data_IF_236974180126
#
_entry.id   IF_236974180126
#
_cell.length_a   1.000
_cell.length_b   1.000
_cell.length_c   1.000
_cell.angle_alpha   90.00
_cell.angle_beta   90.00
_cell.angle_gamma   90.00
#
_symmetry.space_group_name_H-M   'P 1'
#
loop_
_entity.id
_entity.type
_entity.pdbx_description
1 polymer ?
#
# COMPACT_ATOMS: atom_id res chain seq x y z
N UNK A 1 8.07 -29.75 29.66
CA UNK A 1 7.24 -28.07 29.05
C UNK A 1 6.87 -29.05 28.01
N UNK A 2 4.91 -28.71 28.48
CA UNK A 2 3.59 -29.31 27.83
C UNK A 2 3.38 -28.11 26.69
N UNK A 3 3.42 -29.04 25.73
CA UNK A 3 2.87 -28.05 24.44
C UNK A 3 1.65 -27.76 25.01
N UNK A 4 2.06 -26.31 24.43
CA UNK A 4 0.15 -25.29 24.43
C UNK A 4 -0.28 -25.77 23.72
N UNK A 5 -1.11 -27.38 23.59
CA UNK A 5 -2.46 -26.80 22.77
C UNK A 5 -3.78 -25.64 22.68
N UNK A 6 -3.40 -24.50 21.93
CA UNK A 6 -4.31 -23.70 21.63
C UNK A 6 -5.89 -24.12 22.04
N UNK A 7 -6.79 -23.53 22.63
CA UNK A 7 -8.17 -23.81 23.37
C UNK A 7 -8.60 -24.34 22.13
N UNK A 8 -9.43 -25.36 21.83
CA UNK A 8 -10.24 -26.04 20.86
C UNK A 8 -11.70 -25.63 20.60
N UNK A 9 -12.07 -24.04 20.79
CA UNK A 9 -12.77 -23.13 20.59
C UNK A 9 -11.88 -22.46 19.41
N UNK A 10 -10.64 -22.53 19.31
CA UNK A 10 -9.58 -21.26 18.31
C UNK A 10 -9.84 -22.68 16.69
N UNK A 11 -10.24 -23.75 17.23
CA UNK A 11 -9.95 -25.10 16.29
C UNK A 11 -11.17 -24.54 14.98
N UNK A 12 -12.26 -23.90 15.62
CA UNK A 12 -13.96 -23.87 14.90
C UNK A 12 -14.07 -22.70 14.61
N UNK A 13 -13.15 -21.93 13.95
CA UNK A 13 -13.15 -20.60 12.80
C UNK A 13 -12.22 -20.95 11.26
N UNK A 14 -12.48 -22.47 10.67
CA UNK A 14 -11.91 -22.86 9.59
C UNK A 14 -12.68 -22.37 8.32
N UNK A 15 -13.62 -21.29 8.65
CA UNK A 15 -14.47 -20.77 7.19
C UNK A 15 -13.62 -19.51 6.56
N UNK A 16 -13.20 -19.76 5.66
CA UNK A 16 -12.28 -18.82 4.59
C UNK A 16 -13.88 -18.19 4.51
N UNK A 17 -14.12 -16.70 4.16
CA UNK A 17 -14.50 -15.82 4.35
C UNK A 17 -14.19 -14.82 2.67
N UNK A 18 -14.98 -15.03 1.85
CA UNK A 18 -15.00 -14.34 0.78
C UNK A 18 -15.56 -13.22 1.24
N UNK A 19 -14.74 -11.89 0.40
CA UNK A 19 -14.75 -10.84 0.13
C UNK A 19 -16.05 -10.11 -0.71
N UNK A 20 -16.89 -9.36 -0.23
CA UNK A 20 -18.36 -9.21 -0.67
C UNK A 20 -18.81 -10.10 -0.14
N UNK A 21 -18.72 -11.26 0.63
CA UNK A 21 -20.23 -12.28 0.70
C UNK A 21 -20.16 -12.18 2.36
N UNK A 22 -21.86 -12.45 2.35
CA UNK A 22 -22.31 -12.57 3.74
C UNK A 22 -22.08 -13.93 4.27
N UNK A 23 -21.60 -14.13 5.70
CA UNK A 23 -20.84 -15.63 5.60
C UNK A 23 -22.21 -15.95 7.72
N UNK A 24 -22.93 -15.97 7.89
CA UNK A 24 -23.45 -16.42 9.07
C UNK A 24 -22.95 -16.96 10.06
N UNK A 25 -22.34 -16.77 11.27
CA UNK A 25 -21.80 -17.45 11.99
C UNK A 25 -22.21 -17.69 13.50
N UNK A 26 -22.30 -18.60 14.13
CA UNK A 26 -22.84 -18.26 15.69
C UNK A 26 -21.40 -18.28 16.33
N UNK A 27 -21.98 -16.94 17.74
CA UNK A 27 -21.41 -16.03 18.47
C UNK A 27 -21.88 -16.85 19.92
N UNK A 28 -21.49 -17.90 20.88
CA UNK A 28 -21.85 -17.38 21.80
C UNK A 28 -23.42 -18.28 22.03
N UNK A 29 -24.20 -17.45 22.49
CA UNK A 29 -25.86 -18.20 22.08
C UNK A 29 -26.40 -18.34 20.69
N UNK A 30 -26.52 -19.74 21.06
CA UNK A 30 -27.25 -20.21 19.55
C UNK A 30 -28.06 -19.35 19.16
N UNK A 31 -28.82 -18.38 19.92
CA UNK A 31 -30.25 -17.80 19.75
C UNK A 31 -29.48 -16.59 18.78
N UNK A 32 -28.33 -15.80 18.94
CA UNK A 32 -27.69 -14.69 18.03
C UNK A 32 -26.73 -15.49 17.07
N UNK A 33 -27.65 -14.78 15.64
CA UNK A 33 -27.05 -14.58 14.64
C UNK A 33 -25.99 -13.47 14.34
N UNK A 34 -24.35 -13.60 14.29
CA UNK A 34 -23.76 -12.61 13.64
C UNK A 34 -23.71 -12.94 11.64
N UNK A 35 -23.93 -11.89 10.93
CA UNK A 35 -23.55 -11.99 9.92
C UNK A 35 -22.22 -11.21 9.75
N UNK A 36 -21.36 -11.86 8.79
CA UNK A 36 -20.19 -10.79 8.86
C UNK A 36 -19.97 -11.03 6.96
N UNK A 37 -19.56 -9.91 6.76
CA UNK A 37 -19.32 -9.67 5.09
C UNK A 37 -17.74 -8.93 5.30
N UNK A 38 -16.69 -9.85 4.67
CA UNK A 38 -15.81 -8.86 4.38
C UNK A 38 -15.61 -7.87 3.50
N UNK A 39 -15.11 -7.23 3.23
CA UNK A 39 -14.92 -5.54 2.66
C UNK A 39 -13.52 -5.83 1.98
N UNK A 40 -12.92 -5.53 0.99
CA UNK A 40 -11.75 -5.06 0.37
C UNK A 40 -11.00 -3.77 1.33
N UNK A 41 -10.20 -3.62 2.02
CA UNK A 41 -9.54 -2.71 2.77
C UNK A 41 -8.67 -1.82 1.69
N UNK A 42 -8.41 -2.23 0.32
CA UNK A 42 -7.11 -1.57 -0.42
C UNK A 42 -6.31 -0.89 0.57
N UNK A 43 -5.60 -1.19 1.58
CA UNK A 43 -4.86 -0.90 2.35
C UNK A 43 -3.22 -1.94 1.75
N UNK A 44 -3.31 -3.32 1.51
CA UNK A 44 -2.28 -4.61 1.64
C UNK A 44 -3.28 -5.78 0.71
N UNK A 45 -2.25 -6.30 0.59
CA UNK A 45 -2.54 -7.60 0.26
C UNK A 45 -3.49 -8.30 1.12
N UNK A 46 -4.77 -8.91 0.98
CA UNK A 46 -5.56 -9.47 2.53
C UNK A 46 -6.11 -8.89 3.49
N UNK A 47 -5.91 -7.73 3.45
CA UNK A 47 -6.44 -6.59 4.02
C UNK A 47 -8.16 -6.16 3.62
N UNK A 48 -8.66 -6.57 5.11
CA UNK A 48 -10.05 -6.59 5.16
C UNK A 48 -11.06 -5.62 5.46
N UNK A 49 -11.61 -4.43 5.35
CA UNK A 49 -13.12 -4.06 6.42
C UNK A 49 -13.52 -5.24 6.39
N UNK A 50 -14.55 -5.48 8.22
CA UNK A 50 -15.80 -6.05 8.47
C UNK A 50 -16.86 -5.27 8.63
N UNK A 51 -18.30 -5.70 7.84
CA UNK A 51 -18.92 -5.25 8.25
C UNK A 51 -20.29 -6.59 9.02
N UNK A 52 -20.35 -6.40 9.96
CA UNK A 52 -20.58 -7.04 11.35
C UNK A 52 -22.33 -6.77 11.17
N UNK A 53 -23.21 -7.31 11.62
CA UNK A 53 -24.58 -7.47 11.72
C UNK A 53 -25.53 -8.23 12.59
N UNK A 54 -26.16 -7.84 13.48
CA UNK A 54 -27.20 -8.65 14.48
C UNK A 54 -28.25 -8.17 13.66
N UNK A 55 -29.28 -8.71 14.49
CA UNK A 55 -30.47 -8.37 14.29
C UNK A 55 -30.80 -6.56 14.40
N UNK A 56 -30.12 -6.52 15.36
CA UNK A 56 -30.76 -4.86 15.87
C UNK A 56 -29.11 -4.05 15.74
N UNK A 57 -28.57 -4.28 15.69
CA UNK A 57 -27.08 -3.54 15.35
C UNK A 57 -25.85 -4.10 14.45
N UNK A 58 -25.48 -3.47 13.73
CA UNK A 58 -24.81 -3.19 12.64
C UNK A 58 -23.13 -2.05 12.63
N UNK A 59 -22.15 -2.85 13.04
CA UNK A 59 -20.71 -2.55 12.98
C UNK A 59 -20.05 -2.51 11.73
N UNK A 60 -19.55 -1.20 11.22
CA UNK A 60 -18.35 -1.54 10.00
C UNK A 60 -16.67 -0.98 11.16
N UNK A 61 -16.14 -1.92 10.53
CA UNK A 61 -15.08 -1.67 10.98
C UNK A 61 -13.55 -1.96 10.03
N UNK A 62 -12.91 -1.05 9.93
CA UNK A 62 -12.55 -0.88 8.36
C UNK A 62 -10.89 -1.52 8.48
N UNK A 63 -10.34 -1.79 9.86
CA UNK A 63 -8.80 -2.07 9.89
C UNK A 63 -8.11 -0.81 9.75
N UNK A 64 -6.96 -1.45 9.21
CA UNK A 64 -6.66 -0.32 7.95
C UNK A 64 -6.84 -0.53 6.87
N UNK A 65 -7.19 0.53 6.33
CA UNK A 65 -7.66 1.14 4.84
C UNK A 65 -7.43 2.04 4.13
N UNK A 66 -7.79 2.41 2.54
CA UNK A 66 -7.51 3.60 2.12
C UNK A 66 -8.56 3.37 1.14
N UNK A 67 -9.66 4.53 1.53
CA UNK A 67 -10.51 5.00 0.23
C UNK A 67 -9.56 5.80 -0.68
N UNK A 68 -10.17 5.08 -1.90
CA UNK A 68 -10.06 5.60 -3.38
C UNK A 68 -10.81 6.02 -4.14
N UNK A 69 -11.28 7.45 -4.73
CA UNK A 69 -12.38 7.68 -4.95
C UNK A 69 -11.97 7.11 -6.98
N UNK A 70 -12.99 6.84 -7.10
CA UNK A 70 -13.11 6.20 -8.83
C UNK A 70 -12.53 4.63 -8.95
N UNK A 71 -12.34 4.07 -7.90
CA UNK A 71 -11.96 2.85 -7.93
C UNK A 71 -12.76 1.59 -8.16
N UNK A 72 -12.69 0.57 -8.59
CA UNK A 72 -13.28 -0.87 -8.09
C UNK A 72 -13.84 -1.02 -7.25
N UNK A 73 -12.64 -0.36 -6.26
CA UNK A 73 -13.16 -0.64 -4.58
C UNK A 73 -14.11 -0.13 -4.32
N UNK A 74 -13.98 1.40 -4.55
CA UNK A 74 -15.40 2.07 -4.09
C UNK A 74 -16.79 1.92 -4.67
N UNK A 75 -16.91 1.75 -5.92
CA UNK A 75 -18.05 0.60 -6.87
C UNK A 75 -18.39 -0.30 -5.28
N UNK A 76 -17.58 -1.56 -5.02
CA UNK A 76 -17.98 -2.50 -4.79
C UNK A 76 -18.31 -1.93 -3.16
N UNK A 77 -17.95 -0.87 -2.49
CA UNK A 77 -17.94 -0.58 -1.15
C UNK A 77 -19.34 -0.23 -1.68
N UNK A 78 -19.72 0.85 -1.94
CA UNK A 78 -21.32 0.95 -2.58
C UNK A 78 -22.18 0.61 -2.78
N UNK A 79 -21.83 -0.41 -3.34
CA UNK A 79 -23.16 -1.73 -3.52
C UNK A 79 -22.82 -2.77 -2.19
N UNK A 80 -21.85 -2.42 -1.61
CA UNK A 80 -22.05 -3.64 -0.28
C UNK A 80 -22.63 -2.97 0.85
N UNK A 81 -22.89 -1.46 0.80
CA UNK A 81 -23.41 -0.60 1.93
C UNK A 81 -24.60 -0.03 1.53
N UNK A 82 -24.71 -0.26 0.56
CA UNK A 82 -26.33 0.52 -0.18
C UNK A 82 -27.39 -0.33 0.75
N UNK A 83 -28.15 0.57 1.15
CA UNK A 83 -29.31 0.88 2.34
C UNK A 83 -29.40 0.17 3.34
N UNK A 84 -27.90 -0.49 4.10
CA UNK A 84 -27.01 -0.45 5.09
C UNK A 84 -26.92 0.78 6.14
N UNK A 85 -27.93 0.51 7.23
CA UNK A 85 -27.27 1.58 8.22
C UNK A 85 -26.50 1.04 9.04
N UNK A 86 -25.00 1.75 9.24
CA UNK A 86 -24.23 1.36 10.18
C UNK A 86 -24.57 2.23 11.39
N UNK A 87 -24.34 1.48 13.05
CA UNK A 87 -24.93 2.06 14.01
C UNK A 87 -23.43 2.52 14.40
N UNK A 88 -22.74 1.73 14.11
CA UNK A 88 -21.02 1.80 14.59
C UNK A 88 -20.08 1.81 13.85
N UNK A 89 -19.22 2.76 13.87
CA UNK A 89 -17.57 2.66 12.73
C UNK A 89 -16.40 3.02 14.00
N UNK A 90 -15.72 1.84 13.62
CA UNK A 90 -14.45 1.79 13.64
C UNK A 90 -13.41 1.80 12.53
N UNK A 91 -13.17 3.08 12.65
CA UNK A 91 -12.41 4.54 11.40
C UNK A 91 -11.05 4.12 11.55
N UNK A 92 -10.39 3.57 10.54
CA UNK A 92 -8.93 3.81 10.35
C UNK A 92 -8.46 5.85 10.66
N UNK A 93 -8.20 6.02 11.62
CA UNK A 93 -7.78 7.73 11.71
C UNK A 93 -6.75 8.07 11.43
N UNK A 94 -5.49 7.16 11.28
CA UNK A 94 -4.33 7.27 10.86
C UNK A 94 -3.54 8.53 10.07
N UNK A 95 -4.38 9.15 9.21
CA UNK A 95 -4.19 10.06 8.81
C UNK A 95 -5.19 11.24 8.84
N UNK A 96 -6.05 11.15 10.26
CA UNK A 96 -7.39 11.96 9.93
C UNK A 96 -7.31 13.59 10.75
N UNK A 97 -6.28 14.19 10.21
CA UNK A 97 -5.88 15.17 10.35
C UNK A 97 -5.69 16.18 8.94
N UNK A 98 -5.93 17.74 8.81
CA UNK A 98 -5.82 18.18 7.62
C UNK A 98 -4.61 17.90 6.99
N UNK A 99 -3.60 18.48 7.77
CA UNK A 99 -2.36 19.11 7.59
C UNK A 99 -1.84 17.47 6.61
N UNK A 100 -2.36 16.43 6.83
CA UNK A 100 -2.13 15.19 5.83
C UNK A 100 -2.56 15.32 4.39
N UNK A 101 -1.66 16.00 4.08
CA UNK A 101 -1.89 16.02 2.19
C UNK A 101 -1.27 15.00 1.76
N UNK A 102 -1.96 13.80 1.27
CA UNK A 102 -1.17 13.00 0.16
C UNK A 102 -2.15 12.88 -0.90
N UNK A 103 -1.06 12.45 -2.23
CA UNK A 103 -1.15 12.54 -3.51
C UNK A 103 -1.99 11.44 -3.42
N UNK A 104 -2.47 10.84 -4.96
CA UNK A 104 -3.43 9.74 -5.60
C UNK A 104 -2.20 8.87 -5.35
N UNK A 105 -2.33 7.17 -5.28
CA UNK A 105 -1.64 6.30 -5.61
C UNK A 105 -1.16 6.34 -6.71
N UNK A 106 -1.38 6.67 -7.79
CA UNK A 106 -1.98 6.44 -9.15
C UNK A 106 -0.58 8.14 -9.44
N UNK A 107 -0.72 8.99 -9.15
CA UNK A 107 -0.03 9.99 -9.05
C UNK A 107 1.44 9.50 -8.47
N UNK A 108 1.85 9.24 -7.48
CA UNK A 108 2.75 8.68 -6.38
C UNK A 108 3.74 7.51 -7.11
N UNK A 109 2.66 6.99 -8.43
CA UNK A 109 3.32 5.94 -9.03
C UNK A 109 4.35 6.43 -10.11
N UNK A 110 3.26 7.15 -10.77
CA UNK A 110 3.76 8.03 -12.01
C UNK A 110 4.81 8.82 -12.10
N UNK A 111 5.33 9.31 -10.76
CA UNK A 111 6.40 10.24 -10.55
C UNK A 111 7.33 9.33 -10.08
N UNK A 112 7.48 8.31 -9.25
CA UNK A 112 8.31 6.93 -9.12
C UNK A 112 8.74 6.64 -10.02
N UNK A 113 8.04 6.42 -11.63
CA UNK A 113 8.65 5.68 -12.81
C UNK A 113 9.04 6.94 -13.60
N UNK A 114 8.67 8.06 -13.09
CA UNK A 114 9.15 9.26 -14.24
C UNK A 114 11.03 9.34 -13.83
N UNK A 115 10.65 9.05 -11.76
CA UNK A 115 12.01 9.43 -11.38
C UNK A 115 12.62 8.14 -11.53
N UNK A 116 12.56 6.71 -11.90
CA UNK A 116 13.45 5.67 -12.04
C UNK A 116 13.99 5.96 -13.30
N UNK A 117 12.83 6.54 -14.45
CA UNK A 117 13.32 6.37 -15.89
C UNK A 117 14.51 7.11 -16.16
N UNK A 118 14.63 8.20 -15.55
CA UNK A 118 15.48 9.33 -15.48
C UNK A 118 16.79 8.81 -15.17
N UNK A 119 17.30 8.18 -14.49
CA UNK A 119 18.44 7.41 -13.95
C UNK A 119 18.58 5.86 -14.65
N UNK A 120 17.84 6.05 -15.20
CA UNK A 120 18.15 4.18 -15.86
C UNK A 120 18.78 4.66 -16.99
N UNK A 121 19.77 3.61 -18.03
CA UNK A 121 20.55 2.11 -17.23
C UNK A 121 21.57 3.06 -15.78
N UNK A 122 21.65 4.06 -16.13
CA UNK A 122 23.49 4.77 -15.15
C UNK A 122 23.06 4.36 -13.78
N UNK A 123 21.84 4.14 -13.15
CA UNK A 123 22.12 4.03 -11.67
C UNK A 123 21.52 2.57 -11.20
N UNK A 124 22.15 1.68 -9.95
CA UNK A 124 21.55 1.04 -9.25
C UNK A 124 20.14 1.26 -8.94
N UNK A 125 18.88 0.89 -8.93
CA UNK A 125 17.62 1.29 -8.22
C UNK A 125 17.68 0.15 -7.12
N UNK A 126 17.38 0.80 -5.69
CA UNK A 126 16.88 -0.24 -4.72
C UNK A 126 15.52 1.08 -4.31
N UNK A 127 14.77 -0.02 -4.12
CA UNK A 127 13.09 0.25 -3.83
C UNK A 127 13.43 -0.21 -2.19
N UNK A 128 13.14 0.86 -1.61
CA UNK A 128 12.58 0.37 0.18
C UNK A 128 10.80 0.07 0.43
N UNK A 129 11.47 -1.27 0.58
CA UNK A 129 9.85 -1.77 0.99
C UNK A 129 9.52 -2.39 2.09
N UNK A 130 8.41 -2.52 2.98
CA UNK A 130 7.61 -3.13 3.93
C UNK A 130 7.61 -4.86 3.73
N UNK A 131 7.69 -5.74 4.54
CA UNK A 131 6.99 -7.04 4.13
C UNK A 131 6.48 -7.09 3.41
N UNK A 132 5.06 -6.14 3.55
CA UNK A 132 3.54 -6.97 2.48
C UNK A 132 3.09 -5.33 2.30
N UNK A 133 3.04 -5.45 0.97
CA UNK A 133 2.25 -3.91 0.08
C UNK A 133 3.14 -3.39 -0.53
N UNK A 134 2.70 -2.89 -1.49
CA UNK A 134 2.95 -1.85 -2.47
C UNK A 134 3.85 -2.81 -3.91
N UNK A 135 3.23 -4.37 -3.66
CA UNK A 135 3.61 -4.96 -5.05
C UNK A 135 3.16 -4.34 -5.99
N UNK A 136 1.74 -4.20 -6.20
CA UNK A 136 1.13 -3.24 -7.29
C UNK A 136 2.14 -2.07 -7.77
N UNK A 137 3.00 -1.23 -6.89
CA UNK A 137 3.93 0.00 -7.50
C UNK A 137 5.11 -1.06 -8.19
N UNK A 138 5.17 -2.07 -7.49
CA UNK A 138 6.75 -3.11 -8.14
C UNK A 138 5.91 -3.22 -9.37
N UNK A 139 5.03 -3.89 -9.38
CA UNK A 139 4.22 -4.12 -11.09
C UNK A 139 4.33 -3.04 -11.84
N UNK A 140 3.39 -2.29 -11.60
CA UNK A 140 3.82 -0.49 -12.18
C UNK A 140 4.70 -0.28 -12.81
N UNK A 141 6.20 -0.24 -12.01
CA UNK A 141 7.40 0.22 -12.23
C UNK A 141 8.44 -0.76 -13.17
N UNK A 142 8.20 -2.19 -13.11
CA UNK A 142 8.60 -3.30 -14.05
C UNK A 142 8.02 -3.23 -15.32
N UNK A 143 6.61 -3.22 -15.35
CA UNK A 143 5.93 -3.21 -16.86
C UNK A 143 6.06 -1.65 -17.54
N UNK A 144 6.17 -0.54 -16.72
CA UNK A 144 6.61 0.52 -17.46
C UNK A 144 8.28 0.97 -17.60
N UNK A 145 8.82 0.38 -17.34
CA UNK A 145 10.35 0.41 -17.55
C UNK A 145 10.81 -0.35 -18.24
N UNK A 146 10.20 -2.10 -18.58
CA UNK A 146 10.44 -2.74 -19.28
C UNK A 146 11.53 -3.45 -18.66
N UNK A 147 11.68 -3.45 -16.95
CA UNK A 147 12.92 -4.07 -16.34
C UNK A 147 11.91 -4.98 -15.19
N UNK A 148 12.79 -6.16 -15.39
CA UNK A 148 12.41 -7.30 -14.01
C UNK A 148 13.26 -6.70 -12.85
N UNK A 149 12.12 -6.81 -12.05
CA UNK A 149 12.16 -5.99 -10.59
C UNK A 149 12.75 -7.75 -9.39
N UNK A 150 14.02 -7.31 -8.74
CA UNK A 150 14.68 -8.48 -8.07
C UNK A 150 13.92 -8.41 -6.87
N UNK A 151 13.14 -9.45 -5.91
CA UNK A 151 12.50 -9.53 -4.73
C UNK A 151 12.70 -10.71 -3.66
N UNK A 152 12.10 -10.68 -2.82
CA UNK A 152 12.48 -11.59 -2.41
C UNK A 152 11.51 -13.25 -2.98
N UNK A 153 11.99 -14.52 -2.46
CA UNK A 153 10.81 -15.67 -2.38
C UNK A 153 9.60 -15.48 -2.16
N UNK A 154 9.40 -15.10 -1.07
CA UNK A 154 8.38 -14.61 -0.22
C UNK A 154 6.91 -13.59 -0.57
N UNK A 155 7.77 -12.22 -0.87
CA UNK A 155 7.47 -11.45 -1.80
C UNK A 155 6.62 -12.47 -3.65
N UNK A 156 8.07 -13.03 -4.37
CA UNK A 156 7.24 -13.41 -5.38
C UNK A 156 5.87 -14.26 -5.24
N UNK A 157 6.02 -15.60 -3.80
CA UNK A 157 4.91 -15.72 -4.37
C UNK A 157 3.36 -15.00 -3.66
N UNK A 158 3.98 -13.78 -2.69
CA UNK A 158 2.82 -12.90 -2.50
C UNK A 158 1.91 -12.69 -4.29
N UNK A 159 2.71 -11.93 -4.82
CA UNK A 159 3.08 -11.43 -6.14
C UNK A 159 2.11 -12.40 -7.26
N UNK A 160 2.39 -13.73 -7.26
CA UNK A 160 1.51 -14.85 -7.66
C UNK A 160 0.18 -14.96 -7.37
N UNK A 161 -0.37 -14.50 -5.63
CA UNK A 161 -1.13 -14.85 -4.99
C UNK A 161 -1.87 -13.53 -5.90
N UNK A 162 -1.74 -12.64 -5.68
CA UNK A 162 -2.54 -11.75 -6.00
C UNK A 162 -2.50 -11.46 -7.71
N UNK A 163 -1.79 -12.53 -8.45
CA UNK A 163 -2.31 -12.48 -9.96
C UNK A 163 -1.21 -11.88 -11.23
N UNK A 164 -0.48 -11.28 -10.18
CA UNK A 164 0.76 -10.21 -10.80
C UNK A 164 1.67 -10.98 -11.89
N UNK A 165 1.67 -10.38 -13.09
CA UNK A 165 2.53 -10.97 -14.12
C UNK A 165 3.61 -11.79 -13.15
N UNK A 166 4.37 -12.77 -13.65
CA UNK A 166 5.67 -13.01 -12.67
C UNK A 166 6.54 -13.20 -13.31
N UNK A 167 7.05 -12.75 -14.48
CA UNK A 167 7.68 -12.26 -15.77
C UNK A 167 8.45 -10.40 -15.41
N UNK A 168 7.14 -10.08 -14.22
CA UNK A 168 8.18 -8.89 -14.25
C UNK A 168 9.07 -8.73 -12.81
N UNK A 169 8.85 -9.87 -12.25
CA UNK A 169 9.65 -10.30 -10.94
C UNK A 169 10.90 -11.35 -11.08
N UNK A 170 12.50 -11.23 -10.61
CA UNK A 170 12.93 -12.21 -10.13
C UNK A 170 13.65 -12.28 -8.69
N UNK A 171 14.34 -13.46 -8.71
CA UNK A 171 14.63 -13.89 -7.57
C UNK A 171 16.39 -13.47 -6.87
N UNK A 172 16.69 -13.55 -8.98
CA UNK A 172 18.18 -13.31 -9.08
C UNK A 172 18.30 -11.65 -9.12
N UNK A 173 18.41 -11.22 -8.28
CA UNK A 173 19.68 -9.92 -7.69
C UNK A 173 20.26 -9.86 -9.13
N UNK A 174 21.34 -10.61 -9.43
CA UNK A 174 22.66 -10.21 -10.47
C UNK A 174 21.72 -9.91 -11.82
N UNK A 175 20.46 -10.12 -12.12
CA UNK A 175 19.76 -10.90 -13.45
C UNK A 175 18.97 -9.06 -13.51
N UNK A 176 19.09 -8.24 -12.64
CA UNK A 176 18.39 -6.79 -12.90
C UNK A 176 19.39 -6.23 -12.19
N UNK A 177 19.25 -4.44 -12.25
CA UNK A 177 19.39 -2.90 -11.83
C UNK A 177 18.72 -2.87 -10.55
N UNK A 178 17.42 -3.30 -10.65
CA UNK A 178 16.33 -2.78 -9.87
C UNK A 178 16.01 -3.78 -8.85
N UNK A 179 16.22 -3.68 -7.90
CA UNK A 179 15.81 -4.70 -6.43
C UNK A 179 14.93 -3.82 -5.31
N UNK A 180 14.35 -4.58 -4.77
CA UNK A 180 13.62 -4.56 -3.27
C UNK A 180 14.91 -4.41 -2.52
N UNK A 181 15.00 -4.05 -1.13
CA UNK A 181 15.11 -3.76 0.34
C UNK A 181 14.27 -3.58 0.77
N UNK A 182 14.80 -4.14 2.29
CA UNK A 182 13.75 -3.76 3.13
C UNK A 182 13.99 -2.31 3.72
N UNK A 183 12.51 -1.46 4.00
CA UNK A 183 12.91 -0.12 4.09
C UNK A 183 13.74 0.31 5.24
N UNK A 184 13.72 -0.37 6.23
CA UNK A 184 14.50 -0.28 7.15
C UNK A 184 15.95 -0.26 6.71
N UNK A 185 16.72 -0.78 5.93
CA UNK A 185 17.77 -0.63 5.48
C UNK A 185 17.88 0.57 4.53
N UNK A 186 16.91 0.85 3.96
CA UNK A 186 16.80 1.77 2.62
C UNK A 186 17.07 3.38 3.08
N UNK A 187 17.89 3.88 3.38
CA UNK A 187 18.46 5.34 3.04
C UNK A 187 20.09 5.65 3.56
N UNK A 188 20.44 6.75 3.49
CA UNK A 188 22.15 7.11 2.87
C UNK A 188 22.96 6.66 2.90
N UNK A 189 23.02 5.75 4.50
CA UNK A 189 24.12 4.88 5.11
C UNK A 189 24.38 3.92 3.94
N UNK A 190 23.24 3.08 3.65
CA UNK A 190 23.19 1.89 2.13
C UNK A 190 23.76 2.84 1.34
N UNK A 191 22.74 3.43 1.08
CA UNK A 191 23.26 4.29 -0.98
C UNK A 191 25.04 4.70 -0.79
N UNK A 192 25.49 5.34 0.11
CA UNK A 192 26.92 5.71 0.32
C UNK A 192 27.61 4.74 0.18
N UNK A 193 27.47 3.51 0.67
CA UNK A 193 28.02 2.22 0.79
C UNK A 193 28.05 2.17 -0.46
N UNK A 194 27.25 2.10 -1.46
CA UNK A 194 26.95 1.20 -2.91
C UNK A 194 27.68 2.43 -4.34
N UNK A 195 27.58 3.46 -3.75
CA UNK A 195 27.88 4.41 -4.70
C UNK A 195 29.36 4.12 -4.90
N UNK A 196 29.96 3.42 -3.55
CA UNK A 196 31.62 3.36 -3.97
C UNK A 196 31.71 2.43 -5.01
N UNK A 197 30.93 1.16 -5.43
CA UNK A 197 30.78 0.37 -6.09
C UNK A 197 30.19 0.79 -8.16
N UNK A 198 29.03 1.22 -7.80
CA UNK A 198 28.00 2.03 -8.66
C UNK A 198 27.33 3.00 -8.57
N UNK A 199 27.10 3.88 -9.01
CA UNK A 199 26.01 5.28 -8.50
C UNK A 199 24.54 4.34 -9.02
N UNK A 200 23.83 4.79 -7.19
CA UNK A 200 23.10 4.55 -6.75
C UNK A 200 22.30 5.29 -6.39
N UNK A 201 21.02 4.86 -7.32
CA UNK A 201 19.35 5.63 -6.26
C UNK A 201 18.18 4.89 -5.57
N UNK A 202 18.14 4.93 -4.52
CA UNK A 202 17.50 4.59 -3.86
C UNK A 202 15.89 5.15 -3.55
N UNK A 203 14.71 4.72 -3.76
CA UNK A 203 13.30 5.31 -3.88
C UNK A 203 12.64 4.68 -2.09
N UNK A 204 11.99 5.51 -1.77
CA UNK A 204 11.29 4.61 -0.47
C UNK A 204 10.08 5.64 -0.49
N UNK A 205 8.90 4.14 -1.31
CA UNK A 205 7.40 5.19 -1.10
C UNK A 205 7.26 4.92 0.54
N UNK A 206 6.77 6.25 1.15
CA UNK A 206 6.04 6.14 2.32
C UNK A 206 4.90 6.65 2.37
N UNK A 207 4.45 6.93 3.70
CA UNK A 207 2.96 7.38 4.17
C UNK A 207 3.62 9.20 4.02
N UNK A 208 3.08 9.38 4.97
CA UNK A 208 3.45 10.93 5.58
C UNK A 208 4.51 10.84 6.18
N UNK A 209 5.15 12.26 5.74
CA UNK A 209 6.49 12.68 6.09
C UNK A 209 6.05 14.73 5.33
N UNK A 210 6.83 15.20 6.82
CA UNK A 210 7.18 16.71 6.93
C UNK A 210 7.89 16.86 5.63
N UNK A 211 7.75 18.21 5.09
CA UNK A 211 8.63 18.67 3.63
C UNK A 211 9.82 18.58 4.30
N UNK A 212 10.02 19.10 5.18
CA UNK A 212 11.75 19.44 6.24
C UNK A 212 12.14 17.91 6.20
N UNK A 213 11.71 16.94 6.49
CA UNK A 213 12.79 15.65 6.27
C UNK A 213 12.53 14.88 4.97
N UNK A 214 11.67 15.30 3.63
CA UNK A 214 11.97 15.00 2.72
C UNK A 214 13.06 15.45 2.02
N UNK A 215 13.10 16.43 2.44
CA UNK A 215 14.36 17.58 1.25
C UNK A 215 15.65 16.97 2.35
N UNK A 216 16.09 16.32 3.19
CA UNK A 216 17.21 15.82 4.21
C UNK A 216 17.38 14.74 3.63
N UNK A 217 16.81 13.76 3.01
CA UNK A 217 16.66 12.85 1.69
C UNK A 217 17.09 13.03 0.60
N UNK A 218 17.30 14.31 -0.20
CA UNK A 218 17.43 14.61 -1.32
C UNK A 218 18.52 15.06 -1.42
N UNK A 219 18.91 15.99 -0.15
CA UNK A 219 20.30 16.52 -0.44
C UNK A 219 21.94 15.75 -0.15
N UNK A 220 22.59 15.43 -1.34
CA UNK A 220 23.66 15.15 -1.88
C UNK A 220 24.65 15.85 -2.87
N UNK A 221 23.43 15.56 -4.08
CA UNK A 221 23.59 15.70 -5.21
C UNK A 221 23.18 17.08 -6.20
N UNK A 222 22.59 18.27 -5.80
CA UNK A 222 21.95 18.61 -6.84
C UNK A 222 22.18 20.22 -6.47
N UNK A 223 23.91 20.40 -6.98
CA UNK A 223 24.45 21.35 -7.19
C UNK A 223 24.55 21.73 -8.79
N UNK A 224 23.19 21.96 -8.94
CA UNK A 224 23.28 22.59 -10.63
C UNK A 224 21.24 21.83 -11.25
N UNK A 225 20.67 22.92 -10.50
CA UNK A 225 19.28 22.91 -11.61
C UNK A 225 18.46 24.25 -11.51
N UNK A 226 17.87 24.50 -12.69
CA UNK A 226 17.52 26.13 -12.97
C UNK A 226 16.52 26.35 -11.48
N UNK A 227 16.44 27.41 -11.00
CA UNK A 227 15.51 27.84 -10.26
C UNK A 227 14.20 28.43 -10.69
N UNK A 228 12.96 27.34 -10.69
CA UNK A 228 11.33 27.40 -10.86
C UNK A 228 11.13 28.70 -10.44
N UNK A 229 10.98 30.25 -11.56
CA UNK A 229 10.69 31.62 -11.03
C UNK A 229 8.87 31.28 -10.21
N UNK A 230 8.25 31.56 -9.38
CA UNK A 230 7.06 31.41 -9.20
C UNK A 230 5.83 31.72 -9.77
N UNK A 231 5.13 31.55 -10.74
CA UNK A 231 3.89 31.90 -11.45
C UNK A 231 2.80 33.25 -10.55
N UNK A 232 2.66 33.59 -11.16
CA UNK A 232 1.78 34.96 -10.49
C UNK A 232 0.55 34.66 -10.39
N UNK A 233 0.10 34.89 -8.93
CA UNK A 233 -1.09 34.61 -8.56
C UNK A 233 -2.41 35.27 -9.54
N UNK A 234 -3.33 34.41 -10.04
CA UNK A 234 -4.49 35.14 -10.87
C UNK A 234 -5.41 35.24 -10.08
N UNK A 235 -5.69 36.81 -10.51
CA UNK A 235 -6.74 37.69 -9.35
C UNK A 235 -8.20 36.71 -9.44
N UNK A 236 -8.72 37.06 -7.86
CA UNK A 236 -10.50 37.12 -8.13
C UNK A 236 -10.58 38.12 -9.14
N UNK A 237 -11.94 37.65 -9.54
CA UNK A 237 -12.89 38.08 -10.16
C UNK A 237 -14.22 37.70 -10.00
N UNK A 238 -15.41 37.86 -9.23
CA UNK A 238 -16.79 37.92 -9.28
C UNK A 238 -17.15 38.37 -10.39
N UNK A 239 -18.21 37.17 -11.19
CA UNK A 239 -19.26 37.04 -11.18
C UNK A 239 -20.14 36.53 -11.08
N UNK A 240 -21.97 37.00 -10.48
CA UNK A 240 -23.04 36.05 -10.57
C UNK A 240 -23.42 34.81 -10.32
#
# INVERSE_FOLDING_TARGET
MQSGQLPAALERLSAALSTGTSTTVAVGDPAVTLEVTPLEAHHCVGAVMFLLKTADHTVLHTGDFRWELWSQTELLHQQALAGVKVNELYLDNTYCHPKYDLPARALACRETISIIRQHLPDHHILIGVDLLGKEELLAAIAHNLEVQIAVSEDRLKTCHLMGLPSHLFTTNAEATTVRTISRRSAGLKTVARLNRMHPTLCVVPTGWQPAEKARQTEGADSAAGPQLQPQPKADTHKQV
#
